data_IF_149045742206
#
_entry.id   IF_149045742206
#
_cell.length_a   1.000
_cell.length_b   1.000
_cell.length_c   1.000
_cell.angle_alpha   90.00
_cell.angle_beta   90.00
_cell.angle_gamma   90.00
#
_symmetry.space_group_name_H-M   'P 1'
#
loop_
_entity.id
_entity.type
_entity.pdbx_description
1 polymer ?
#
# COMPACT_ATOMS: atom_id res chain seq x y z
N UNK A 1 -4.90 61.61 -27.69
CA UNK A 1 -3.10 61.98 -27.91
C UNK A 1 -2.21 60.67 -28.05
N UNK A 2 -1.83 60.67 -29.44
CA UNK A 2 -1.17 59.43 -30.41
C UNK A 2 -0.08 59.19 -29.75
N UNK A 3 0.73 58.14 -30.12
CA UNK A 3 1.97 57.00 -29.81
C UNK A 3 1.61 56.12 -30.25
N UNK A 4 2.20 55.87 -31.81
CA UNK A 4 3.50 55.93 -32.45
C UNK A 4 3.85 54.16 -32.50
N UNK A 5 3.43 53.37 -33.67
CA UNK A 5 3.95 52.46 -34.12
C UNK A 5 5.78 52.55 -34.30
N UNK A 6 6.83 51.60 -33.82
CA UNK A 6 7.87 51.66 -34.38
C UNK A 6 8.56 50.11 -34.69
N UNK A 7 8.21 49.75 -35.78
CA UNK A 7 8.67 48.96 -36.72
C UNK A 7 10.36 48.61 -36.57
N UNK A 8 10.79 47.73 -36.28
CA UNK A 8 12.58 46.98 -36.70
C UNK A 8 12.60 45.49 -37.72
N UNK A 9 13.65 45.65 -37.88
CA UNK A 9 13.77 44.89 -39.77
C UNK A 9 14.64 43.64 -39.46
N UNK A 10 13.87 42.93 -40.87
CA UNK A 10 14.47 41.77 -40.92
C UNK A 10 15.66 42.32 -41.53
N UNK A 11 16.37 41.04 -40.78
CA UNK A 11 18.29 40.64 -41.55
C UNK A 11 18.63 39.17 -42.20
N UNK A 12 19.06 39.12 -43.15
CA UNK A 12 19.43 37.97 -44.27
C UNK A 12 20.01 36.85 -43.61
N UNK A 13 19.68 36.00 -44.01
CA UNK A 13 19.90 34.33 -44.47
C UNK A 13 21.75 34.83 -44.33
N UNK A 14 22.51 33.44 -43.62
CA UNK A 14 24.12 33.05 -43.74
C UNK A 14 23.53 31.47 -43.69
N UNK A 15 23.43 30.77 -44.54
CA UNK A 15 23.66 29.29 -44.87
C UNK A 15 25.09 29.03 -44.31
N UNK A 16 24.92 28.15 -43.57
CA UNK A 16 26.65 27.58 -42.88
C UNK A 16 25.84 25.83 -43.04
N UNK A 17 25.84 25.22 -44.47
CA UNK A 17 25.75 24.02 -44.45
C UNK A 17 27.38 22.93 -43.97
N UNK A 18 27.42 22.50 -42.80
CA UNK A 18 28.57 22.52 -42.46
C UNK A 18 27.76 20.78 -41.99
N UNK A 19 28.31 19.52 -42.65
CA UNK A 19 27.13 18.55 -42.51
C UNK A 19 27.64 18.26 -40.73
N UNK A 20 26.87 17.77 -40.03
CA UNK A 20 27.02 17.07 -38.78
C UNK A 20 26.15 15.38 -39.73
N UNK A 21 27.12 14.32 -39.54
CA UNK A 21 26.14 13.42 -39.56
C UNK A 21 25.40 13.31 -38.31
N UNK A 22 23.94 13.59 -38.04
CA UNK A 22 23.41 13.45 -36.91
C UNK A 22 23.47 11.97 -36.57
N UNK A 23 24.08 11.50 -35.65
CA UNK A 23 23.90 9.96 -35.00
C UNK A 23 23.23 10.77 -34.35
N UNK A 24 21.57 10.51 -35.02
CA UNK A 24 20.31 9.82 -33.71
C UNK A 24 20.92 8.63 -33.23
N UNK A 25 21.48 9.24 -32.04
CA UNK A 25 21.43 8.72 -30.66
C UNK A 25 20.04 8.04 -30.70
N UNK A 26 18.99 6.74 -31.16
CA UNK A 26 18.16 6.79 -31.07
C UNK A 26 18.14 6.20 -29.50
N UNK A 27 17.77 7.54 -28.45
CA UNK A 27 17.40 7.33 -27.14
C UNK A 27 16.26 6.31 -27.58
N UNK A 28 16.43 5.31 -26.71
CA UNK A 28 15.57 4.09 -26.13
C UNK A 28 15.45 4.20 -25.25
N UNK A 29 14.22 5.29 -24.87
CA UNK A 29 13.63 5.24 -23.83
C UNK A 29 13.61 4.19 -23.93
N UNK A 30 14.75 3.62 -22.48
CA UNK A 30 14.10 2.20 -21.60
C UNK A 30 12.94 2.42 -21.25
N UNK A 31 11.44 2.01 -21.77
CA UNK A 31 10.65 2.65 -21.02
C UNK A 31 10.91 1.23 -19.78
N UNK A 32 10.85 1.97 -18.99
CA UNK A 32 10.79 1.03 -17.61
C UNK A 32 9.89 0.47 -17.01
N UNK A 33 9.72 -0.79 -17.68
CA UNK A 33 8.19 -1.93 -17.72
C UNK A 33 8.30 -1.18 -16.30
N UNK A 34 6.45 -1.05 -16.21
CA UNK A 34 5.61 -0.77 -15.39
C UNK A 34 5.61 -1.66 -13.48
N UNK A 35 6.11 -1.28 -12.58
CA UNK A 35 6.43 -2.44 -12.42
C UNK A 35 4.96 -3.44 -11.93
N UNK A 36 5.62 -4.63 -11.72
CA UNK A 36 5.02 -5.94 -11.84
C UNK A 36 3.64 -5.82 -10.61
N UNK A 37 2.50 -6.16 -11.13
CA UNK A 37 1.12 -5.54 -9.94
C UNK A 37 0.38 -6.37 -10.08
N UNK A 38 -0.25 -6.91 -9.31
CA UNK A 38 -1.71 -7.79 -9.36
C UNK A 38 -2.68 -6.84 -8.28
N UNK A 39 -4.03 -7.29 -8.64
CA UNK A 39 -5.11 -6.86 -7.90
C UNK A 39 -5.28 -7.07 -6.51
N UNK A 40 -6.31 -6.76 -5.54
CA UNK A 40 -6.66 -7.41 -3.91
C UNK A 40 -7.61 -8.50 -5.10
N UNK A 41 -8.31 -8.59 -5.73
CA UNK A 41 -9.25 -9.61 -6.26
C UNK A 41 -9.07 -10.99 -6.94
N UNK A 42 -7.44 -10.56 -7.45
CA UNK A 42 -6.67 -11.57 -8.26
C UNK A 42 -5.78 -12.29 -6.66
N UNK A 43 -5.13 -11.67 -5.93
CA UNK A 43 -4.71 -12.28 -5.03
C UNK A 43 -5.80 -12.85 -3.86
N UNK A 44 -6.23 -12.36 -3.55
CA UNK A 44 -7.71 -13.34 -2.78
C UNK A 44 -8.15 -14.75 -3.52
N UNK A 45 -8.07 -14.84 -4.75
CA UNK A 45 -8.25 -16.22 -5.69
C UNK A 45 -6.69 -16.61 -5.59
N UNK A 46 -5.96 -16.21 -5.77
CA UNK A 46 -4.57 -16.89 -5.46
C UNK A 46 -3.91 -18.01 -4.05
N UNK A 47 -5.05 -16.93 -2.85
CA UNK A 47 -4.73 -17.79 -1.78
C UNK A 47 -5.74 -18.18 -1.55
N UNK A 48 -7.10 -18.83 -2.08
CA UNK A 48 -8.03 -18.89 -1.45
C UNK A 48 -8.86 -19.98 -2.69
N UNK A 49 -7.82 -20.51 -2.84
CA UNK A 49 -7.87 -22.00 -4.46
C UNK A 49 -8.83 -21.40 -5.38
N UNK A 50 -8.80 -20.33 -5.87
CA UNK A 50 -10.09 -20.10 -6.79
C UNK A 50 -10.90 -19.33 -6.26
N UNK A 51 -11.30 -18.95 -5.18
CA UNK A 51 -12.62 -18.73 -4.56
C UNK A 51 -12.73 -17.41 -4.91
N UNK A 52 -14.50 -17.41 -5.55
CA UNK A 52 -15.00 -15.79 -5.48
C UNK A 52 -14.77 -14.50 -4.54
N UNK A 53 -14.37 -14.09 -4.27
CA UNK A 53 -14.12 -12.69 -3.23
C UNK A 53 -15.70 -12.49 -3.15
N UNK A 54 -16.41 -12.17 -4.03
CA UNK A 54 -17.99 -11.72 -3.68
C UNK A 54 -19.22 -13.13 -3.81
N UNK A 55 -18.50 -14.02 -3.64
CA UNK A 55 -19.25 -15.39 -3.32
C UNK A 55 -19.82 -14.91 -1.66
N UNK A 56 -20.89 -14.68 -1.23
CA UNK A 56 -21.12 -15.10 0.40
C UNK A 56 -21.36 -16.18 0.38
N UNK A 57 -20.46 -16.78 1.15
CA UNK A 57 -20.63 -18.14 1.87
C UNK A 57 -21.58 -17.87 3.02
N UNK A 58 -22.85 -18.71 2.86
CA UNK A 58 -23.63 -19.26 4.04
C UNK A 58 -22.96 -19.96 5.05
N UNK A 59 -21.99 -19.44 5.29
CA UNK A 59 -21.22 -20.36 6.80
C UNK A 59 -22.43 -20.22 7.92
N UNK A 60 -22.89 -20.91 8.30
CA UNK A 60 -23.53 -21.17 9.54
C UNK A 60 -22.41 -20.58 10.99
N UNK A 61 -22.60 -20.85 11.87
CA UNK A 61 -21.93 -19.97 13.16
C UNK A 61 -20.40 -20.53 13.08
N UNK A 62 -19.90 -21.58 12.39
CA UNK A 62 -18.83 -21.83 12.45
C UNK A 62 -17.91 -22.37 11.52
N UNK A 63 -18.21 -21.80 10.09
CA UNK A 63 -17.14 -22.10 8.72
C UNK A 63 -16.47 -21.02 8.53
N UNK A 64 -15.70 -20.35 8.59
CA UNK A 64 -14.91 -19.50 8.66
C UNK A 64 -14.22 -19.01 7.07
N UNK A 65 -14.78 -18.96 6.46
CA UNK A 65 -14.60 -17.97 5.20
C UNK A 65 -15.33 -16.76 4.96
N UNK A 66 -15.39 -15.85 5.94
CA UNK A 66 -16.09 -14.58 5.42
C UNK A 66 -16.01 -13.78 4.14
N UNK A 67 -16.87 -13.65 3.27
CA UNK A 67 -16.45 -12.72 2.47
C UNK A 67 -16.02 -11.63 1.90
N UNK A 68 -15.06 -11.26 0.94
CA UNK A 68 -14.49 -9.77 1.52
C UNK A 68 -15.16 -8.61 1.43
N UNK A 69 -15.25 -7.79 2.10
CA UNK A 69 -16.20 -6.66 2.56
C UNK A 69 -16.59 -5.97 1.21
N UNK A 70 -17.95 -5.48 0.85
CA UNK A 70 -18.28 -5.03 -0.71
C UNK A 70 -17.04 -3.69 -1.15
N UNK A 71 -16.89 -2.55 0.14
CA UNK A 71 -16.25 -1.62 -0.14
C UNK A 71 -14.69 -1.66 0.10
N UNK A 72 -14.11 -2.85 -0.21
CA UNK A 72 -13.19 -3.06 -0.40
C UNK A 72 -13.18 -3.42 -2.06
N UNK A 73 -12.02 -2.57 -3.14
CA UNK A 73 -12.05 -2.48 -4.47
C UNK A 73 -11.24 -3.81 -4.87
N UNK A 74 -11.96 -4.60 -5.81
CA UNK A 74 -11.48 -5.81 -5.88
C UNK A 74 -10.22 -5.78 -7.09
N UNK A 75 -10.10 -4.17 -7.91
CA UNK A 75 -9.16 -3.96 -8.58
C UNK A 75 -8.10 -3.29 -8.07
N UNK A 76 -8.09 -3.01 -6.83
CA UNK A 76 -6.82 -2.13 -6.23
C UNK A 76 -5.31 -2.37 -6.35
N UNK A 77 -4.81 -2.05 -6.85
CA UNK A 77 -3.26 -2.62 -7.13
C UNK A 77 -2.80 -2.87 -5.99
N UNK A 78 -1.92 -4.11 -6.09
CA UNK A 78 -1.26 -4.14 -4.87
C UNK A 78 0.32 -4.66 -5.55
N UNK A 79 1.46 -4.70 -4.87
CA UNK A 79 2.79 -5.28 -5.15
C UNK A 79 2.61 -6.70 -5.68
N UNK A 80 3.05 -6.68 -7.00
CA UNK A 80 2.91 -8.79 -7.50
C UNK A 80 3.69 -9.33 -6.30
N UNK A 81 4.76 -9.09 -5.47
CA UNK A 81 5.20 -9.77 -4.42
C UNK A 81 4.21 -10.08 -2.75
N UNK A 82 3.24 -9.91 -3.11
CA UNK A 82 2.25 -9.21 -1.69
C UNK A 82 1.74 -10.63 -1.84
N UNK A 83 1.02 -11.53 -0.24
CA UNK A 83 0.92 -12.60 0.10
C UNK A 83 0.10 -12.32 1.23
N UNK A 84 -0.45 -13.10 1.61
CA UNK A 84 -0.92 -13.31 3.19
C UNK A 84 -2.02 -12.15 3.22
N UNK A 85 -3.27 -12.09 2.30
CA UNK A 85 -4.23 -10.82 1.86
C UNK A 85 -5.11 -10.98 3.36
N UNK A 86 -5.39 -10.32 4.27
CA UNK A 86 -6.32 -10.61 5.53
C UNK A 86 -6.85 -9.75 5.06
N UNK A 87 -8.57 -9.92 4.96
CA UNK A 87 -9.75 -8.46 4.64
C UNK A 87 -10.80 -9.34 5.65
N UNK A 88 -11.10 -8.14 6.27
CA UNK A 88 -12.28 -7.74 6.72
C UNK A 88 -13.86 -8.01 6.05
N UNK A 89 -14.37 -8.78 6.43
CA UNK A 89 -15.58 -8.85 5.67
C UNK A 89 -17.30 -8.18 6.63
N UNK A 90 -16.60 -7.49 7.04
CA UNK A 90 -17.62 -5.84 8.27
C UNK A 90 -16.89 -5.12 8.17
N UNK A 91 -15.81 -4.49 7.80
CA UNK A 91 -15.19 -3.10 7.57
C UNK A 91 -14.55 -2.73 6.06
N UNK A 92 -14.79 -2.30 5.51
CA UNK A 92 -13.56 -2.39 4.04
C UNK A 92 -12.12 -1.95 4.29
N UNK A 93 -11.85 -3.17 5.24
CA UNK A 93 -10.38 -2.81 5.73
C UNK A 93 -9.54 -4.27 4.82
N UNK A 94 -8.29 -4.33 4.36
CA UNK A 94 -7.48 -5.30 4.33
C UNK A 94 -6.09 -5.17 4.29
N UNK A 95 -5.02 -6.22 4.54
CA UNK A 95 -3.83 -6.01 4.74
C UNK A 95 -3.03 -6.95 3.57
N UNK A 96 -1.88 -6.78 3.07
CA UNK A 96 -1.07 -7.88 3.00
C UNK A 96 0.20 -7.89 3.40
N UNK A 97 1.07 -8.64 3.27
CA UNK A 97 2.49 -8.63 3.51
C UNK A 97 3.08 -7.96 2.63
N UNK A 98 3.89 -6.85 2.78
CA UNK A 98 4.96 -6.08 2.78
C UNK A 98 5.57 -5.00 3.28
N UNK A 99 6.47 -4.31 2.82
CA UNK A 99 7.94 -3.38 3.41
C UNK A 99 7.26 -2.33 3.42
N UNK A 100 7.87 -1.33 4.19
CA UNK A 100 7.66 -0.03 3.97
C UNK A 100 8.11 0.52 2.62
N UNK A 101 9.47 0.14 2.05
CA UNK A 101 9.88 0.53 1.69
C UNK A 101 8.94 0.26 -0.22
N UNK A 102 8.97 -1.22 -0.15
CA UNK A 102 8.02 -1.95 -1.35
C UNK A 102 6.71 -1.11 -1.38
N UNK A 103 6.07 -0.27 -0.53
CA UNK A 103 4.87 0.04 -0.18
C UNK A 103 5.36 1.53 -1.01
N UNK A 104 6.35 2.20 -0.60
CA UNK A 104 6.93 3.73 -1.31
C UNK A 104 6.97 3.70 -2.97
N UNK A 105 7.44 2.87 -2.97
CA UNK A 105 8.18 2.97 -4.06
C UNK A 105 7.26 2.25 -5.12
N UNK A 106 6.01 1.78 -4.65
CA UNK A 106 4.94 0.97 -5.64
C UNK A 106 3.90 2.00 -6.00
N UNK A 107 3.20 2.22 -4.38
CA UNK A 107 2.25 2.86 -4.66
C UNK A 107 2.05 4.72 -4.67
N UNK A 108 3.38 5.32 -4.72
CA UNK A 108 3.95 6.65 -5.64
C UNK A 108 3.78 6.83 -6.60
N UNK A 109 3.87 5.86 -7.39
CA UNK A 109 3.87 5.58 -8.96
C UNK A 109 2.92 4.89 -9.73
N UNK A 110 2.30 3.60 -9.19
CA UNK A 110 1.12 2.97 -9.64
C UNK A 110 -0.02 3.91 -9.34
N UNK A 111 -0.56 4.38 -7.84
CA UNK A 111 -1.58 5.30 -7.75
C UNK A 111 -2.13 6.45 -8.52
N UNK A 112 -1.22 7.10 -9.09
CA UNK A 112 -1.40 8.11 -10.07
C UNK A 112 -1.98 7.37 -11.18
N UNK A 113 -0.86 5.93 -12.17
CA UNK A 113 -0.93 5.75 -12.86
C UNK A 113 -2.40 5.29 -13.26
N UNK A 114 -3.26 5.03 -12.09
CA UNK A 114 -4.92 4.28 -12.01
C UNK A 114 -5.78 5.41 -11.66
N UNK A 115 -5.29 6.53 -12.03
CA UNK A 115 -6.34 7.68 -11.27
C UNK A 115 -6.50 7.99 -9.87
N UNK A 116 -5.97 7.19 -9.45
CA UNK A 116 -5.83 8.23 -8.07
C UNK A 116 -5.05 8.90 -7.53
N UNK A 117 -5.69 9.98 -7.12
CA UNK A 117 -5.26 11.06 -6.61
C UNK A 117 -4.27 11.04 -5.06
N UNK A 118 -3.11 11.68 -5.33
CA UNK A 118 -2.41 11.26 -3.56
C UNK A 118 -2.51 12.93 -2.87
N UNK A 119 -3.43 12.65 -2.20
CA UNK A 119 -3.40 14.09 -1.03
C UNK A 119 -2.92 14.10 0.29
N UNK A 120 -2.29 13.63 0.24
CA UNK A 120 -1.47 13.38 1.48
C UNK A 120 -0.36 12.12 1.39
N UNK A 121 0.80 12.33 1.71
CA UNK A 121 2.25 11.34 1.97
C UNK A 121 3.11 11.77 3.33
N UNK A 122 3.00 10.60 3.85
CA UNK A 122 3.77 10.76 5.04
C UNK A 122 4.79 9.95 5.43
N UNK A 123 6.00 10.50 5.53
CA UNK A 123 6.79 8.99 5.73
C UNK A 123 7.86 9.57 6.98
N UNK A 124 8.03 9.23 7.82
CA UNK A 124 9.12 9.27 9.05
C UNK A 124 9.75 8.41 9.55
N UNK A 125 11.38 8.22 8.51
CA UNK A 125 12.12 7.17 8.88
C UNK A 125 12.44 7.22 10.28
N UNK A 126 12.10 6.00 10.63
CA UNK A 126 13.26 5.93 11.84
C UNK A 126 14.15 4.62 11.99
N UNK A 127 15.31 4.21 12.49
CA UNK A 127 16.33 3.58 12.36
C UNK A 127 15.79 2.24 13.59
N UNK A 128 15.41 2.34 14.51
CA UNK A 128 14.75 1.50 15.46
C UNK A 128 13.44 1.22 15.32
N UNK A 129 12.69 1.42 14.81
CA UNK A 129 11.19 1.15 14.72
C UNK A 129 10.63 0.74 13.14
N UNK A 130 11.96 0.93 11.97
CA UNK A 130 11.68 0.31 10.78
C UNK A 130 10.74 1.82 10.01
N UNK A 131 10.25 2.63 10.93
CA UNK A 131 9.59 3.63 9.84
C UNK A 131 8.30 3.80 9.80
N UNK A 132 7.69 4.61 9.49
CA UNK A 132 6.00 4.50 9.17
C UNK A 132 6.13 5.35 7.63
N UNK A 133 4.71 4.72 7.11
CA UNK A 133 4.46 5.10 5.72
C UNK A 133 2.99 4.96 5.37
N UNK A 134 2.91 6.47 5.37
CA UNK A 134 1.12 6.30 5.22
C UNK A 134 0.49 7.64 3.89
N UNK A 135 0.41 6.65 3.12
CA UNK A 135 -0.60 7.66 2.00
C UNK A 135 -1.99 8.07 2.57
N UNK A 136 -3.03 9.15 2.20
CA UNK A 136 -4.24 9.28 1.91
C UNK A 136 -4.33 9.69 0.63
N UNK A 137 -4.70 8.72 -0.30
CA UNK A 137 -5.47 8.83 -1.99
C UNK A 137 -7.01 8.75 -2.46
N UNK A 138 -7.21 9.23 -3.32
CA UNK A 138 -9.05 8.87 -3.70
C UNK A 138 -8.84 9.11 -5.07
N UNK A 139 -9.79 8.25 -5.80
CA UNK A 139 -10.31 8.13 -7.24
C UNK A 139 -11.74 8.16 -6.78
N UNK A 140 -12.43 9.07 -7.68
CA UNK A 140 -13.69 9.80 -7.85
C UNK A 140 -14.57 9.62 -6.52
N UNK A 141 -15.29 8.58 -6.36
CA UNK A 141 -16.53 8.38 -5.36
C UNK A 141 -15.78 7.66 -3.82
N UNK A 142 -14.43 6.94 -4.16
CA UNK A 142 -13.45 6.33 -2.83
C UNK A 142 -12.10 6.96 -2.59
N UNK A 143 -11.93 6.69 -1.23
CA UNK A 143 -10.61 7.28 -0.80
C UNK A 143 -10.23 5.83 -0.11
N UNK A 144 -8.66 5.63 0.01
CA UNK A 144 -7.58 4.44 0.71
C UNK A 144 -6.94 5.22 1.56
N UNK A 145 -6.55 5.04 2.81
CA UNK A 145 -5.83 5.12 3.95
C UNK A 145 -4.88 4.06 3.59
N UNK A 146 -3.68 4.44 3.35
CA UNK A 146 -2.66 3.00 2.92
C UNK A 146 -1.44 3.36 4.36
N UNK A 147 -1.33 2.24 5.12
CA UNK A 147 -0.29 2.49 6.02
C UNK A 147 1.01 1.10 6.33
N UNK A 148 2.06 1.33 6.09
CA UNK A 148 2.96 0.50 6.35
C UNK A 148 3.90 0.71 7.46
N UNK A 149 3.31 -0.09 8.34
CA UNK A 149 4.31 0.50 9.73
C UNK A 149 4.67 -1.39 10.18
N UNK A 150 6.14 -1.40 9.86
CA UNK A 150 6.31 -2.79 10.71
C UNK A 150 6.16 -3.45 12.18
N UNK A 151 5.88 -2.94 12.94
CA UNK A 151 5.04 -2.63 14.14
C UNK A 151 3.66 -3.42 13.91
N UNK A 152 3.05 -2.98 12.61
CA UNK A 152 1.22 -3.12 12.54
C UNK A 152 1.13 -4.73 12.29
N UNK A 153 1.58 -5.79 13.59
CA UNK A 153 1.23 -7.14 13.03
C UNK A 153 -0.58 -7.61 12.80
N UNK A 154 -1.50 -6.70 12.41
CA UNK A 154 -2.67 -6.95 11.63
C UNK A 154 -3.28 -7.56 12.83
N UNK A 155 -3.32 -7.22 14.05
CA UNK A 155 -4.27 -7.27 15.16
C UNK A 155 -5.90 -7.64 15.29
N UNK A 156 -6.42 -7.70 13.74
CA UNK A 156 -7.44 -7.98 13.60
C UNK A 156 -8.35 -9.07 14.39
N UNK A 157 -7.39 -10.36 14.83
CA UNK A 157 -8.11 -10.89 15.88
C UNK A 157 -7.73 -10.93 17.16
N UNK A 158 -8.68 -10.08 17.74
CA UNK A 158 -9.37 -9.51 19.48
C UNK A 158 -9.62 -11.05 19.76
N UNK A 159 -9.13 -12.46 19.48
CA UNK A 159 -9.29 -13.18 20.50
C UNK A 159 -8.56 -13.24 21.82
N UNK A 160 -8.90 -12.76 22.20
CA UNK A 160 -8.34 -12.15 24.22
C UNK A 160 -8.22 -13.79 24.37
N UNK A 161 -7.26 -14.70 23.86
CA UNK A 161 -6.93 -15.91 24.49
C UNK A 161 -5.88 -15.13 25.37
N UNK A 162 -7.15 -14.99 26.47
CA UNK A 162 -6.59 -15.64 27.96
C UNK A 162 -6.40 -16.74 28.07
N UNK A 163 -4.66 -16.93 28.02
CA UNK A 163 -3.88 -17.59 28.42
C UNK A 163 -3.91 -17.96 30.27
N UNK A 164 -5.60 -18.69 30.31
CA UNK A 164 -5.44 -19.17 31.66
C UNK A 164 -4.71 -20.47 31.89
N UNK A 165 -3.20 -19.93 31.93
CA UNK A 165 -2.38 -20.99 32.19
C UNK A 165 -2.61 -21.19 33.43
N UNK A 166 -3.46 -21.62 34.09
CA UNK A 166 -3.53 -22.01 35.59
C UNK A 166 -2.46 -23.24 36.04
N UNK A 167 -1.15 -22.49 36.16
CA UNK A 167 -0.51 -22.95 37.12
C UNK A 167 -0.25 -24.84 37.82
N UNK A 168 -0.10 -25.01 36.57
CA UNK A 168 0.11 -27.07 36.08
C UNK A 168 1.75 -26.97 36.34
N UNK A 169 2.39 -26.31 36.25
CA UNK A 169 4.00 -25.94 36.36
C UNK A 169 4.45 -26.78 37.51
N UNK A 170 3.56 -27.24 38.26
CA UNK A 170 4.76 -28.03 39.69
C UNK A 170 5.17 -29.45 39.76
N UNK A 171 4.36 -30.16 38.33
CA UNK A 171 4.85 -31.77 38.14
C UNK A 171 5.88 -32.18 37.02
N UNK A 172 6.38 -30.79 36.18
CA UNK A 172 7.47 -30.90 35.46
C UNK A 172 8.88 -31.02 35.77
N UNK A 173 10.10 -32.07 35.85
CA UNK A 173 11.08 -31.87 36.29
C UNK A 173 11.81 -30.66 35.97
N UNK A 174 13.30 -30.41 36.70
CA UNK A 174 13.63 -29.47 35.92
C UNK A 174 14.37 -29.14 34.83
N UNK A 175 14.65 -30.12 34.53
CA UNK A 175 15.51 -30.65 33.16
C UNK A 175 13.98 -30.50 31.65
N UNK A 176 12.84 -30.48 31.85
CA UNK A 176 11.64 -30.04 31.04
C UNK A 176 11.08 -28.84 30.73
N UNK A 177 11.38 -28.19 32.49
CA UNK A 177 11.20 -26.61 32.12
C UNK A 177 12.56 -25.66 31.97
N UNK A 178 13.53 -26.14 31.57
CA UNK A 178 14.70 -25.65 30.54
C UNK A 178 14.50 -25.59 29.24
N UNK A 179 13.48 -26.97 29.11
CA UNK A 179 13.70 -26.82 27.51
C UNK A 179 12.50 -25.96 27.25
N UNK A 180 11.57 -26.01 27.92
CA UNK A 180 9.89 -25.24 27.79
C UNK A 180 10.39 -24.11 27.48
N UNK A 181 11.23 -23.01 28.48
CA UNK A 181 11.94 -22.06 28.56
C UNK A 181 12.41 -21.28 27.09
N UNK A 182 13.41 -22.40 26.32
CA UNK A 182 14.16 -22.22 25.41
C UNK A 182 13.12 -21.88 24.10
N UNK A 183 12.38 -22.92 24.04
CA UNK A 183 11.36 -23.21 22.94
C UNK A 183 10.40 -22.00 23.21
N UNK A 184 9.79 -21.33 24.37
CA UNK A 184 8.60 -19.77 24.33
C UNK A 184 10.00 -19.02 23.89
N UNK A 185 11.54 -18.77 24.44
CA UNK A 185 12.12 -17.82 23.76
C UNK A 185 12.23 -17.84 22.56
N UNK A 186 12.66 -19.04 21.52
CA UNK A 186 11.92 -19.07 20.17
C UNK A 186 11.24 -18.71 19.63
N UNK A 187 10.26 -18.76 20.40
CA UNK A 187 8.91 -18.27 19.38
C UNK A 187 8.48 -16.91 19.88
N UNK A 188 8.85 -16.30 20.44
CA UNK A 188 8.96 -14.80 21.13
C UNK A 188 9.77 -13.68 20.00
N UNK A 189 10.80 -14.64 19.77
CA UNK A 189 11.52 -14.43 18.19
C UNK A 189 11.03 -14.26 17.13
N UNK A 190 9.98 -14.50 16.84
CA UNK A 190 9.46 -14.74 15.73
C UNK A 190 8.06 -13.83 14.87
N UNK A 191 8.96 -12.71 14.83
CA UNK A 191 8.17 -11.28 14.29
C UNK A 191 7.80 -11.24 13.23
N UNK A 192 6.01 -11.10 13.18
CA UNK A 192 5.07 -11.37 12.09
C UNK A 192 5.79 -10.67 10.91
N UNK A 193 5.34 -10.69 9.64
CA UNK A 193 6.03 -10.40 8.74
C UNK A 193 5.00 -8.84 8.63
N UNK A 194 6.08 -7.36 7.86
CA UNK A 194 5.50 -6.44 8.11
C UNK A 194 4.40 -6.20 7.05
N UNK A 195 3.50 -5.01 7.42
CA UNK A 195 2.50 -5.15 6.62
C UNK A 195 2.32 -4.28 6.24
N UNK A 196 1.01 -3.95 5.04
CA UNK A 196 1.03 -2.95 4.21
C UNK A 196 -0.90 -2.90 4.47
N UNK A 197 -1.47 -2.11 5.64
CA UNK A 197 -2.91 -1.90 5.95
C UNK A 197 -3.49 -1.00 4.60
N UNK A 198 -4.93 -1.12 4.58
CA UNK A 198 -5.48 -0.36 3.47
C UNK A 198 -6.88 -0.55 3.96
N UNK A 199 -7.51 0.90 4.27
CA UNK A 199 -8.58 1.73 5.01
C UNK A 199 -9.48 1.94 3.62
N UNK A 200 -10.05 1.16 3.24
CA UNK A 200 -11.23 1.84 2.28
C UNK A 200 -12.62 2.69 2.71
N UNK A 201 -12.75 3.99 2.43
CA UNK A 201 -14.41 4.65 2.46
C UNK A 201 -14.66 5.61 1.62
N UNK A 202 -15.99 5.69 1.54
CA UNK A 202 -16.61 6.78 0.33
C UNK A 202 -16.18 7.88 0.54
N UNK A 203 -16.05 8.91 -0.35
CA UNK A 203 -15.91 9.91 -0.89
C UNK A 203 -16.66 10.86 -0.30
N UNK A 204 -17.35 10.99 1.33
CA UNK A 204 -19.13 11.04 1.41
C UNK A 204 -18.53 12.84 1.42
N UNK A 205 -19.23 13.31 0.44
CA UNK A 205 -19.28 14.97 0.47
C UNK A 205 -18.19 15.61 0.75
N UNK A 206 -17.39 15.47 1.26
CA UNK A 206 -16.03 15.88 1.88
C UNK A 206 -15.49 17.13 0.35
N UNK A 207 -15.51 17.93 0.03
CA UNK A 207 -14.72 18.63 -0.47
C UNK A 207 -13.43 19.06 -0.42
N UNK A 208 -12.53 18.68 -1.54
CA UNK A 208 -10.64 18.58 -1.51
C UNK A 208 -10.90 19.73 -0.96
N UNK A 209 -10.82 20.36 -1.33
CA UNK A 209 -10.79 21.72 -0.70
C UNK A 209 -10.08 22.45 1.12
N UNK A 210 -10.87 21.38 1.71
CA UNK A 210 -10.71 21.25 3.18
C UNK A 210 -9.17 20.47 3.61
N UNK A 211 -8.51 19.85 2.45
CA UNK A 211 -7.50 19.31 3.14
C UNK A 211 -6.56 20.08 1.61
N UNK A 212 -6.70 20.99 1.13
CA UNK A 212 -5.60 21.98 0.64
C UNK A 212 -5.17 23.45 1.02
N UNK A 213 -6.44 23.48 1.55
CA UNK A 213 -6.22 25.12 2.44
C UNK A 213 -5.62 25.05 3.33
N UNK A 214 -4.29 24.32 4.21
CA UNK A 214 -3.14 24.12 5.14
C UNK A 214 -1.55 24.18 4.76
N UNK A 215 -1.86 24.23 3.02
CA UNK A 215 -0.26 24.89 2.37
C UNK A 215 0.30 26.14 2.45
N UNK A 216 -0.65 26.95 2.55
CA UNK A 216 -0.40 28.64 2.37
C UNK A 216 -0.04 29.02 2.92
N UNK A 217 0.14 29.05 4.76
CA UNK A 217 0.96 30.09 5.93
C UNK A 217 2.33 29.40 6.04
N UNK A 218 3.22 30.58 5.02
CA UNK A 218 4.25 30.78 6.40
C UNK A 218 4.91 31.95 5.50
#
# INVERSE_FOLDING_TARGET
MTRQILNRPWGPLTMLRLGLCALSIASLHVMAAPPAMKTIGQLYREENNGEDPDRMMNGGIWGRVIAMDKGIPRDFPVPASSRDLKASGVMPIASVTGTMALAEDFYTEILPLKGWHIYRRIKVPSQVHGGVFSIVACQVSQCVTLNANPNDHGDADASDDEDDSSDDEDDLDENDKAAHKEAIALDKGRRDPPTISFNFYKKEGADPSIFQKRRGEK
#
